data_IF_788824060471
#
_entry.id   IF_788824060471
#
_cell.length_a   1.000
_cell.length_b   1.000
_cell.length_c   1.000
_cell.angle_alpha   90.00
_cell.angle_beta   90.00
_cell.angle_gamma   90.00
#
_symmetry.space_group_name_H-M   'P 1'
#
loop_
_entity.id
_entity.type
_entity.pdbx_description
1 polymer ?
#
# COMPACT_ATOMS: atom_id res chain seq x y z
N UNK A 1 -44.44 59.54 21.40
CA UNK A 1 -43.31 60.36 21.58
C UNK A 1 -42.31 58.98 21.74
N UNK A 2 -41.76 59.29 20.38
CA UNK A 2 -40.94 57.80 19.57
C UNK A 2 -39.05 58.53 20.09
N UNK A 3 -38.71 57.69 20.54
CA UNK A 3 -37.23 58.09 20.35
C UNK A 3 -36.39 56.33 19.52
N UNK A 4 -36.10 56.92 18.35
CA UNK A 4 -35.43 56.31 17.50
C UNK A 4 -33.60 56.11 17.85
N UNK A 5 -32.93 55.18 18.80
CA UNK A 5 -32.10 55.16 18.64
C UNK A 5 -30.99 54.44 17.81
N UNK A 6 -30.40 55.36 16.89
CA UNK A 6 -29.63 55.51 15.61
C UNK A 6 -28.07 54.36 16.55
N UNK A 7 -28.41 52.67 16.00
CA UNK A 7 -26.92 51.86 16.44
C UNK A 7 -26.18 52.63 15.60
N UNK A 8 -25.06 53.55 15.60
CA UNK A 8 -23.62 54.10 14.77
C UNK A 8 -23.22 52.39 14.81
N UNK A 9 -22.91 52.10 13.59
CA UNK A 9 -22.08 50.78 13.17
C UNK A 9 -20.89 51.70 13.29
N UNK A 10 -19.91 51.37 14.01
CA UNK A 10 -18.39 51.52 14.12
C UNK A 10 -17.82 50.99 12.68
N UNK A 11 -17.82 51.70 11.78
CA UNK A 11 -16.77 51.14 10.75
C UNK A 11 -15.69 50.70 11.63
N UNK A 12 -14.51 49.70 11.75
CA UNK A 12 -13.63 49.86 11.79
C UNK A 12 -12.54 50.05 10.95
N UNK A 13 -11.97 51.37 10.50
CA UNK A 13 -11.23 51.66 9.53
C UNK A 13 -9.94 51.26 10.27
N UNK A 14 -9.50 49.83 9.95
CA UNK A 14 -8.58 49.42 9.79
C UNK A 14 -7.81 49.33 8.23
N UNK A 15 -6.40 50.15 8.06
CA UNK A 15 -6.04 50.23 6.84
C UNK A 15 -5.46 48.93 6.09
N UNK A 16 -6.49 49.40 5.07
CA UNK A 16 -6.13 48.03 4.29
C UNK A 16 -4.76 47.81 3.98
N UNK A 17 -4.50 45.97 4.18
CA UNK A 17 -3.15 45.71 3.83
C UNK A 17 -2.55 46.09 2.87
N UNK A 18 -1.27 46.47 2.36
CA UNK A 18 -0.96 46.73 0.94
C UNK A 18 -1.04 45.30 0.29
N UNK A 19 -1.54 45.70 -1.04
CA UNK A 19 -1.51 44.25 -1.97
C UNK A 19 -0.68 43.95 -2.43
N UNK A 20 0.34 44.03 -2.14
CA UNK A 20 1.72 43.49 -1.97
C UNK A 20 2.43 42.45 -1.10
N UNK A 21 1.72 42.79 0.19
CA UNK A 21 1.91 41.74 1.24
C UNK A 21 1.63 40.63 1.00
N UNK A 22 2.50 39.83 1.63
CA UNK A 22 2.21 38.05 1.23
C UNK A 22 1.24 37.97 2.55
N UNK A 23 0.19 36.92 1.93
CA UNK A 23 -0.73 36.66 3.50
C UNK A 23 -0.96 35.14 2.93
N UNK A 24 -1.82 35.15 3.83
CA UNK A 24 -2.91 33.68 3.80
C UNK A 24 -3.34 32.99 2.10
N UNK A 25 -4.08 33.82 1.63
CA UNK A 25 -5.04 34.31 0.69
C UNK A 25 -4.27 34.36 -0.64
N UNK A 26 -3.16 34.72 -0.74
CA UNK A 26 -2.27 35.49 -1.62
C UNK A 26 -1.41 33.65 -2.02
N UNK A 27 -0.89 33.33 -0.76
CA UNK A 27 -0.06 32.15 -0.57
C UNK A 27 -1.31 31.08 -1.51
N UNK A 28 -2.53 31.14 -1.17
CA UNK A 28 -3.53 30.05 -0.99
C UNK A 28 -3.58 29.26 -2.61
N UNK A 29 -4.21 31.35 -3.03
CA UNK A 29 -4.01 31.08 -4.68
C UNK A 29 -3.12 30.85 -5.71
N UNK A 30 -2.00 31.14 -5.93
CA UNK A 30 -0.82 30.60 -5.75
C UNK A 30 -0.72 29.60 -5.94
N UNK A 31 -0.69 29.02 -4.70
CA UNK A 31 -1.00 26.76 -4.95
C UNK A 31 -1.30 26.64 -5.42
N UNK A 32 -2.63 26.98 -5.21
CA UNK A 32 -3.80 26.47 -6.35
C UNK A 32 -3.53 26.53 -8.07
N UNK A 33 -3.21 27.63 -8.72
CA UNK A 33 -2.58 28.01 -9.57
C UNK A 33 -1.82 26.82 -10.02
N UNK A 34 -0.80 27.24 -8.94
CA UNK A 34 0.70 25.91 -9.54
C UNK A 34 0.14 24.45 -9.69
N UNK A 35 -0.95 23.56 -8.70
CA UNK A 35 -1.52 22.77 -8.51
C UNK A 35 -1.95 22.47 -9.84
N UNK A 36 -2.83 23.22 -10.12
CA UNK A 36 -3.69 23.18 -11.14
C UNK A 36 -2.37 22.78 -12.63
N UNK A 37 -1.77 24.06 -13.04
CA UNK A 37 -0.93 23.65 -13.94
C UNK A 37 -0.12 22.50 -14.08
N UNK A 38 0.48 22.02 -12.73
CA UNK A 38 1.15 20.95 -12.72
C UNK A 38 0.53 19.42 -13.24
N UNK A 39 -1.34 19.55 -12.68
CA UNK A 39 -2.03 18.62 -12.99
C UNK A 39 -1.99 18.50 -14.75
N UNK A 40 -2.37 19.71 -15.14
CA UNK A 40 -2.97 20.49 -16.90
C UNK A 40 -1.85 19.57 -17.70
N UNK A 41 -0.44 20.02 -17.11
CA UNK A 41 0.95 19.54 -17.97
C UNK A 41 1.64 18.34 -17.53
N UNK A 42 0.83 17.46 -16.19
CA UNK A 42 1.71 16.54 -16.36
C UNK A 42 3.17 16.28 -15.53
N UNK A 43 3.50 17.81 -14.89
CA UNK A 43 4.39 17.90 -14.69
C UNK A 43 5.13 16.76 -14.04
N UNK A 44 4.53 15.77 -13.06
CA UNK A 44 5.20 15.01 -12.29
C UNK A 44 5.14 13.39 -12.58
N UNK A 45 4.54 13.42 -13.69
CA UNK A 45 3.90 12.35 -14.15
C UNK A 45 5.69 11.43 -14.77
N UNK A 46 5.93 10.17 -14.50
CA UNK A 46 6.57 9.19 -14.99
C UNK A 46 6.37 8.75 -16.25
N UNK A 47 7.11 8.31 -16.81
CA UNK A 47 7.04 7.76 -18.60
C UNK A 47 7.51 6.35 -18.38
N UNK A 48 6.81 5.29 -18.64
CA UNK A 48 7.15 3.73 -18.88
C UNK A 48 8.02 3.85 -20.36
N UNK A 49 8.72 3.04 -20.42
CA UNK A 49 8.98 2.71 -22.04
C UNK A 49 8.29 2.05 -22.80
N UNK A 50 7.16 1.50 -22.16
CA UNK A 50 5.93 0.77 -22.86
C UNK A 50 4.58 1.09 -21.82
N UNK A 51 3.78 0.39 -22.50
CA UNK A 51 2.22 0.29 -22.27
C UNK A 51 1.88 1.93 -22.09
N UNK A 52 0.48 1.14 -21.15
CA UNK A 52 -0.29 2.70 -21.38
C UNK A 52 0.45 3.82 -21.03
N UNK A 53 0.75 3.75 -19.98
CA UNK A 53 1.74 4.74 -19.42
C UNK A 53 3.23 5.55 -19.79
N UNK A 54 3.16 5.10 -21.19
CA UNK A 54 4.46 5.17 -21.97
C UNK A 54 4.59 7.52 -22.49
N UNK A 55 3.16 7.76 -22.62
CA UNK A 55 3.17 8.82 -22.49
C UNK A 55 3.28 9.55 -21.25
N UNK A 56 4.39 10.62 -21.01
CA UNK A 56 4.65 11.77 -20.39
C UNK A 56 4.43 12.69 -20.62
N UNK A 57 3.55 13.50 -21.63
CA UNK A 57 3.33 14.48 -22.51
C UNK A 57 4.37 14.88 -22.73
N UNK A 58 4.99 14.41 -23.65
CA UNK A 58 6.47 14.45 -24.28
C UNK A 58 7.58 14.44 -24.30
N UNK A 59 7.80 13.64 -22.58
CA UNK A 59 8.96 13.35 -21.58
C UNK A 59 8.37 11.50 -21.50
N UNK A 60 9.24 11.09 -22.38
CA UNK A 60 9.81 9.64 -22.58
C UNK A 60 10.62 9.79 -21.66
N UNK A 61 10.39 8.15 -21.66
CA UNK A 61 11.87 7.35 -20.59
C UNK A 61 13.30 7.14 -21.50
N UNK A 62 13.16 7.39 -22.67
CA UNK A 62 14.33 6.94 -23.50
C UNK A 62 15.41 7.71 -23.04
N UNK A 63 16.64 7.31 -23.35
CA UNK A 63 17.70 8.32 -23.09
C UNK A 63 18.27 9.10 -21.35
N UNK A 64 16.79 8.58 -20.55
CA UNK A 64 16.80 9.32 -19.49
C UNK A 64 16.98 7.81 -17.75
N UNK A 65 18.31 8.55 -17.24
CA UNK A 65 18.23 7.66 -15.99
C UNK A 65 16.88 7.22 -15.57
N UNK A 66 16.43 6.54 -14.34
CA UNK A 66 15.53 5.72 -14.27
C UNK A 66 15.63 6.09 -12.58
N UNK A 67 14.77 7.18 -12.18
CA UNK A 67 14.64 7.23 -10.68
C UNK A 67 13.46 6.80 -9.58
N UNK A 68 13.40 5.83 -8.90
CA UNK A 68 12.73 5.21 -8.31
C UNK A 68 12.27 6.26 -6.69
N UNK A 69 11.25 7.00 -6.13
CA UNK A 69 11.31 7.15 -4.81
C UNK A 69 10.21 6.55 -4.16
N UNK A 70 10.41 5.90 -2.96
CA UNK A 70 9.43 5.33 -2.23
C UNK A 70 9.14 6.20 -1.13
N UNK A 71 7.98 5.80 -0.16
CA UNK A 71 7.70 6.49 1.15
C UNK A 71 6.62 5.53 1.62
N UNK A 72 6.62 5.25 2.54
CA UNK A 72 5.64 4.44 3.69
C UNK A 72 4.51 5.25 3.12
N UNK A 73 3.48 4.36 2.53
CA UNK A 73 2.22 4.30 1.96
C UNK A 73 1.21 4.68 3.71
N UNK A 74 0.08 5.46 3.57
CA UNK A 74 -0.53 6.09 4.91
C UNK A 74 -1.59 4.87 4.80
N UNK A 75 -1.64 4.68 6.02
CA UNK A 75 -3.21 4.03 6.63
C UNK A 75 -4.35 4.52 6.32
N UNK A 76 -5.49 3.88 5.33
CA UNK A 76 -6.52 5.20 5.52
C UNK A 76 -7.74 4.94 6.83
N UNK A 77 -7.11 4.21 7.95
CA UNK A 77 -8.00 4.20 8.99
C UNK A 77 -8.57 5.24 9.80
N UNK A 78 -8.36 6.47 10.05
CA UNK A 78 -8.85 8.02 9.98
C UNK A 78 -9.12 8.53 8.70
N UNK A 79 -9.91 9.81 9.53
CA UNK A 79 -10.46 10.76 8.65
C UNK A 79 -9.48 12.04 7.82
N UNK A 80 -8.17 11.57 7.98
CA UNK A 80 -7.04 12.28 7.27
C UNK A 80 -5.73 11.71 8.13
N UNK A 81 -5.28 12.21 6.91
CA UNK A 81 -3.62 12.82 7.58
C UNK A 81 -3.11 13.33 8.96
N UNK A 82 -2.46 12.42 9.98
CA UNK A 82 -2.24 12.98 11.03
C UNK A 82 -0.44 14.30 10.94
N UNK A 83 0.08 14.69 11.61
CA UNK A 83 1.43 15.85 11.17
C UNK A 83 2.31 14.44 11.18
N UNK A 84 2.78 13.93 11.43
CA UNK A 84 4.00 12.78 11.12
C UNK A 84 4.07 12.56 9.47
N UNK A 85 2.67 12.28 8.82
CA UNK A 85 2.84 12.41 7.27
C UNK A 85 3.62 12.51 6.48
N UNK A 86 3.20 14.18 7.00
CA UNK A 86 4.22 15.33 5.85
C UNK A 86 5.42 15.26 6.19
N UNK A 87 6.28 14.71 7.35
CA UNK A 87 7.49 14.93 7.58
C UNK A 87 8.10 13.70 7.04
N UNK A 88 7.85 12.57 6.38
CA UNK A 88 8.43 11.40 5.25
C UNK A 88 8.04 12.22 4.29
N UNK A 89 6.85 12.24 3.87
CA UNK A 89 6.71 12.83 2.66
C UNK A 89 7.04 13.92 1.94
N UNK A 90 7.21 15.27 3.05
CA UNK A 90 8.29 16.03 2.13
C UNK A 90 9.79 16.06 2.06
N UNK A 91 10.03 15.07 3.11
CA UNK A 91 11.70 14.72 2.52
C UNK A 91 11.79 13.95 1.21
N UNK A 92 10.89 12.94 0.76
CA UNK A 92 10.65 12.37 -0.19
C UNK A 92 10.35 12.96 -1.56
N UNK A 93 9.46 14.08 -1.67
CA UNK A 93 9.22 15.08 -2.26
C UNK A 93 10.25 16.12 -2.91
N UNK A 94 11.27 16.36 -2.12
CA UNK A 94 12.35 17.00 -2.43
C UNK A 94 13.30 16.43 -3.00
N UNK A 95 13.58 15.06 -2.70
CA UNK A 95 14.34 14.24 -3.53
C UNK A 95 13.81 14.25 -4.89
N UNK A 96 12.57 13.76 -4.66
CA UNK A 96 12.26 13.27 -6.12
C UNK A 96 12.14 14.97 -7.15
N UNK A 97 12.07 16.04 -6.76
CA UNK A 97 12.03 16.67 -7.12
C UNK A 97 13.70 17.94 -7.68
N UNK A 98 14.48 17.15 -7.04
CA UNK A 98 15.97 17.20 -7.83
C UNK A 98 16.29 16.48 -8.38
N UNK A 99 15.67 15.07 -8.09
CA UNK A 99 16.34 13.96 -9.45
C UNK A 99 15.54 14.49 -10.81
N UNK A 100 14.30 14.79 -10.53
CA UNK A 100 13.45 15.45 -12.14
C UNK A 100 14.55 17.11 -12.14
N UNK A 101 15.06 17.73 -11.48
CA UNK A 101 16.10 19.02 -11.82
C UNK A 101 16.96 18.08 -12.72
N UNK A 102 17.66 17.12 -12.42
CA UNK A 102 18.61 16.59 -13.09
C UNK A 102 18.19 15.85 -14.31
N UNK A 103 17.32 15.63 -14.85
CA UNK A 103 16.75 15.21 -16.33
C UNK A 103 16.09 13.98 -15.96
N UNK A 104 16.62 13.44 -14.62
CA UNK A 104 15.67 11.90 -14.42
C UNK A 104 14.62 11.44 -14.90
N UNK A 105 14.33 10.50 -15.21
CA UNK A 105 12.70 9.83 -14.76
C UNK A 105 12.63 9.44 -13.94
N UNK A 106 11.40 10.05 -13.18
CA UNK A 106 11.34 9.82 -12.17
C UNK A 106 10.06 9.47 -11.63
N UNK A 107 9.55 7.55 -10.85
CA UNK A 107 8.72 7.34 -10.36
C UNK A 107 8.43 7.62 -8.90
N UNK A 108 7.41 8.59 -8.86
CA UNK A 108 6.92 9.28 -7.19
C UNK A 108 5.69 9.01 -7.32
N UNK A 109 5.37 7.68 -6.58
CA UNK A 109 4.16 7.54 -6.33
C UNK A 109 3.62 7.32 -5.01
N UNK A 110 2.32 7.04 -4.66
CA UNK A 110 1.48 7.19 -3.18
C UNK A 110 0.66 5.90 -3.49
N UNK A 111 0.48 4.99 -2.36
CA UNK A 111 -0.42 4.16 -1.83
C UNK A 111 -1.63 4.22 -0.86
N UNK A 112 -2.11 3.18 -0.66
CA UNK A 112 -2.68 3.64 0.20
C UNK A 112 -2.90 2.28 1.34
N UNK A 113 -2.83 1.75 2.09
CA UNK A 113 -2.89 0.27 2.81
C UNK A 113 -4.12 0.72 3.37
N UNK A 114 -4.83 -0.76 2.61
CA UNK A 114 -6.30 0.13 3.27
C UNK A 114 -7.31 -1.33 3.72
N UNK A 115 -6.31 -2.57 3.99
CA UNK A 115 -7.22 -3.58 4.81
C UNK A 115 -6.73 -3.21 6.15
N UNK A 116 -7.67 -3.67 7.32
CA UNK A 116 -7.24 -3.63 8.77
C UNK A 116 -8.13 -3.64 9.45
N UNK A 117 -8.03 -4.05 11.32
CA UNK A 117 -8.72 -3.99 11.97
C UNK A 117 -9.90 -2.57 12.54
N UNK A 118 -9.07 -1.18 12.25
CA UNK A 118 -10.03 -0.37 12.52
C UNK A 118 -11.10 0.19 11.02
N UNK A 119 -10.94 -0.72 9.83
CA UNK A 119 -12.14 -0.33 9.63
C UNK A 119 -12.99 -1.39 9.50
N UNK A 120 -12.77 -2.51 9.63
CA UNK A 120 -13.74 -3.78 9.98
C UNK A 120 -14.39 -3.53 11.52
N UNK A 121 -13.65 -3.15 12.79
CA UNK A 121 -14.12 -2.63 14.12
C UNK A 121 -15.71 -1.66 13.55
N UNK A 122 -15.41 -0.37 12.85
CA UNK A 122 -15.95 0.53 12.65
C UNK A 122 -17.37 -0.06 11.86
N UNK A 123 -16.99 -1.03 10.75
CA UNK A 123 -18.33 -1.18 10.27
C UNK A 123 -19.04 -2.48 11.22
N UNK A 124 -18.40 -3.11 12.11
CA UNK A 124 -19.41 -4.15 13.14
C UNK A 124 -19.89 -2.71 13.83
N UNK A 125 -19.66 -1.64 14.21
CA UNK A 125 -20.25 -0.77 15.21
C UNK A 125 -21.61 0.06 14.35
N UNK A 126 -20.77 0.39 13.13
CA UNK A 126 -21.74 1.12 12.36
C UNK A 126 -23.07 0.54 11.58
N UNK A 127 -23.08 -1.09 11.31
CA UNK A 127 -23.03 -1.83 9.79
C UNK A 127 -23.21 -1.30 8.56
N UNK A 128 -22.29 -0.34 8.80
CA UNK A 128 -21.47 -0.26 7.00
C UNK A 128 -20.47 -0.87 6.57
N UNK A 129 -21.01 -1.16 5.18
CA UNK A 129 -19.36 -2.34 4.34
C UNK A 129 -18.16 -1.56 4.52
N UNK A 130 -16.95 -2.45 4.72
CA UNK A 130 -15.79 -1.15 5.43
C UNK A 130 -15.30 -0.04 4.23
N UNK A 131 -15.43 -1.12 2.78
CA UNK A 131 -15.11 -0.58 1.71
C UNK A 131 -15.28 0.80 1.83
N UNK A 132 -17.10 1.26 2.13
CA UNK A 132 -17.62 2.57 1.77
C UNK A 132 -16.35 3.93 2.56
N UNK A 133 -15.96 3.43 3.98
CA UNK A 133 -14.92 4.84 4.53
C UNK A 133 -13.92 4.64 4.13
N UNK A 134 -13.29 3.10 3.74
CA UNK A 134 -11.73 2.94 3.51
C UNK A 134 -12.03 3.97 2.22
N UNK A 135 -12.87 3.86 1.27
CA UNK A 135 -13.02 4.84 0.29
C UNK A 135 -12.95 6.25 0.37
N UNK A 136 -14.14 6.46 1.28
CA UNK A 136 -13.88 8.31 1.80
C UNK A 136 -12.87 8.59 2.27
N UNK A 137 -12.20 7.70 3.12
CA UNK A 137 -10.88 8.09 3.72
C UNK A 137 -9.51 8.49 3.14
N UNK A 138 -9.80 7.44 1.97
CA UNK A 138 -8.41 7.67 0.67
C UNK A 138 -8.82 9.01 -0.03
N UNK A 139 -10.18 9.13 -0.24
CA UNK A 139 -10.14 10.26 -0.84
C UNK A 139 -9.61 11.50 -0.17
N UNK A 140 -10.31 11.14 0.75
CA UNK A 140 -9.98 13.11 1.91
C UNK A 140 -8.25 12.69 2.13
N UNK A 141 -7.75 11.66 2.35
CA UNK A 141 -6.01 11.92 2.54
C UNK A 141 -5.43 12.28 0.49
N UNK A 142 -5.79 11.39 -0.60
CA UNK A 142 -5.40 12.09 -1.83
C UNK A 142 -5.68 13.78 -1.68
N UNK A 143 -7.01 14.04 -1.26
CA UNK A 143 -7.42 15.77 -1.47
C UNK A 143 -6.29 16.22 -0.40
N UNK A 144 -6.07 16.25 0.68
CA UNK A 144 -4.67 16.45 1.61
C UNK A 144 -3.62 16.39 1.00
N UNK A 145 -2.95 15.50 0.28
CA UNK A 145 -1.55 14.89 -0.40
C UNK A 145 -1.97 16.11 -1.46
N UNK A 146 -2.56 16.33 -2.77
CA UNK A 146 -2.59 17.37 -3.49
C UNK A 146 -2.57 18.94 -2.77
N UNK A 147 -3.59 18.98 -1.96
CA UNK A 147 -2.99 20.19 -1.03
C UNK A 147 -1.66 20.66 -0.75
N UNK A 148 -1.16 19.87 -0.38
CA UNK A 148 0.35 20.22 -0.17
C UNK A 148 1.39 20.15 -1.07
N UNK A 149 0.91 20.02 -2.54
CA UNK A 149 1.65 20.35 -3.61
C UNK A 149 2.61 19.20 -3.70
N UNK A 150 2.67 18.07 -3.21
CA UNK A 150 3.71 16.83 -3.42
C UNK A 150 3.55 16.31 -5.13
N UNK A 151 5.24 15.91 -5.63
CA UNK A 151 5.06 16.03 -6.62
C UNK A 151 4.56 14.11 -6.55
N UNK A 152 3.43 13.81 -6.58
CA UNK A 152 2.99 12.20 -6.38
C UNK A 152 2.66 12.19 -8.47
N UNK A 153 2.95 11.16 -8.78
CA UNK A 153 2.49 10.49 -10.05
C UNK A 153 0.75 10.05 -9.86
N UNK A 154 -0.11 10.51 -9.55
CA UNK A 154 -1.55 10.36 -9.29
C UNK A 154 -1.73 9.71 -10.51
N UNK A 155 -1.53 8.89 -11.53
CA UNK A 155 -2.00 8.15 -12.47
C UNK A 155 -1.26 6.42 -11.73
N UNK A 156 -0.55 6.88 -11.13
CA UNK A 156 0.22 5.67 -10.19
C UNK A 156 -0.29 5.10 -8.81
N UNK A 157 -1.47 6.11 -8.36
CA UNK A 157 -1.76 5.81 -6.76
C UNK A 157 -2.49 4.31 -7.20
N UNK A 158 -2.66 3.48 -5.87
CA UNK A 158 -3.32 2.20 -6.00
C UNK A 158 -3.88 2.48 -4.18
N UNK A 159 -4.78 1.29 -4.40
CA UNK A 159 -4.77 0.75 -2.82
C UNK A 159 -4.51 -0.91 -2.48
N UNK A 160 -4.48 -0.89 -1.49
CA UNK A 160 -3.86 -2.47 -1.18
C UNK A 160 -5.52 -3.71 -1.54
N UNK A 161 -6.64 -2.77 -1.49
CA UNK A 161 -8.06 -3.66 -2.02
C UNK A 161 -8.56 -3.54 -3.05
N UNK A 162 -7.92 -2.75 -4.00
CA UNK A 162 -8.02 -2.77 -5.53
C UNK A 162 -8.18 -4.15 -5.97
N UNK A 163 -8.99 -4.61 -6.84
CA UNK A 163 -9.01 -5.56 -7.47
C UNK A 163 -7.75 -6.04 -8.19
N UNK A 164 -7.39 -5.54 -8.38
CA UNK A 164 -6.35 -5.16 -9.85
C UNK A 164 -5.00 -5.31 -9.08
N UNK A 165 -4.62 -4.91 -7.80
CA UNK A 165 -3.98 -5.40 -6.75
C UNK A 165 -4.09 -6.38 -6.03
N UNK A 166 -4.81 -6.92 -5.60
CA UNK A 166 -5.21 -7.89 -4.66
C UNK A 166 -4.66 -9.37 -5.88
N UNK A 167 -5.00 -9.17 -7.38
CA UNK A 167 -4.93 -10.20 -8.38
C UNK A 167 -2.88 -10.43 -8.04
N UNK A 168 -2.37 -10.18 -8.10
CA UNK A 168 -1.07 -9.61 -8.18
C UNK A 168 -0.27 -10.38 -6.75
N UNK A 169 -1.24 -10.05 -5.63
CA UNK A 169 -0.73 -10.71 -3.99
C UNK A 169 -1.24 -12.11 -4.51
N UNK A 170 -2.25 -12.46 -4.89
CA UNK A 170 -3.16 -13.87 -5.12
C UNK A 170 -1.83 -14.73 -6.00
N UNK A 171 -1.41 -14.10 -7.27
CA UNK A 171 -0.38 -14.51 -7.74
C UNK A 171 0.89 -14.57 -7.52
N UNK A 172 1.21 -13.92 -6.61
CA UNK A 172 3.10 -14.35 -6.17
C UNK A 172 2.69 -15.56 -5.18
N UNK A 173 1.39 -15.79 -4.39
CA UNK A 173 1.11 -16.66 -3.29
C UNK A 173 0.99 -18.06 -4.02
N UNK A 174 0.26 -17.99 -5.11
CA UNK A 174 0.05 -19.14 -5.99
C UNK A 174 1.55 -19.98 -6.23
N UNK A 175 2.38 -18.40 -6.86
CA UNK A 175 3.83 -18.82 -7.42
C UNK A 175 4.30 -19.79 -5.81
N UNK A 176 3.86 -19.09 -4.80
CA UNK A 176 5.25 -19.81 -3.68
C UNK A 176 4.70 -21.22 -3.22
N UNK A 177 3.19 -21.25 -3.49
CA UNK A 177 2.44 -22.51 -3.44
C UNK A 177 2.92 -23.56 -3.95
N UNK A 178 2.86 -23.42 -5.42
CA UNK A 178 3.17 -24.03 -6.07
C UNK A 178 4.73 -24.49 -6.52
N UNK A 179 5.76 -24.09 -5.37
CA UNK A 179 7.10 -24.33 -5.17
C UNK A 179 7.48 -24.68 -4.42
N UNK A 180 8.52 -25.65 -4.42
CA UNK A 180 10.19 -26.11 -3.23
C UNK A 180 11.22 -25.94 -3.61
N UNK A 181 11.61 -25.70 -2.52
CA UNK A 181 13.00 -25.39 -2.57
C UNK A 181 14.16 -26.57 -2.81
N UNK A 182 14.83 -26.39 -3.84
CA UNK A 182 15.93 -27.65 -3.77
C UNK A 182 17.10 -27.40 -3.89
N UNK A 183 17.57 -27.62 -2.57
CA UNK A 183 19.16 -27.31 -2.14
C UNK A 183 20.29 -27.67 -3.13
N UNK A 184 19.88 -29.12 -4.01
CA UNK A 184 21.05 -29.39 -5.07
C UNK A 184 20.49 -28.46 -6.76
N UNK A 185 20.03 -27.89 -6.62
CA UNK A 185 19.57 -26.90 -8.05
C UNK A 185 20.90 -25.83 -8.38
N UNK A 186 20.95 -25.85 -9.04
CA UNK A 186 21.74 -24.34 -9.21
C UNK A 186 20.79 -23.48 -9.54
N UNK A 187 20.73 -22.06 -8.96
CA UNK A 187 20.21 -20.93 -9.66
C UNK A 187 20.69 -20.15 -11.04
N UNK A 188 19.89 -19.41 -11.38
CA UNK A 188 20.68 -18.61 -12.92
C UNK A 188 22.06 -17.62 -12.38
N UNK A 189 22.38 -17.35 -11.39
CA UNK A 189 23.51 -16.92 -10.69
C UNK A 189 24.84 -17.59 -10.56
N UNK A 190 24.48 -19.10 -10.41
CA UNK A 190 25.53 -20.23 -10.37
C UNK A 190 25.49 -20.44 -8.99
N UNK A 191 24.76 -20.07 -8.22
CA UNK A 191 24.48 -20.60 -6.74
C UNK A 191 23.66 -21.67 -6.39
N UNK A 192 24.17 -22.62 -5.93
CA UNK A 192 23.38 -23.63 -5.05
C UNK A 192 21.96 -23.48 -4.36
N UNK A 193 20.91 -23.95 -5.09
CA UNK A 193 19.74 -23.98 -4.02
C UNK A 193 18.84 -23.09 -4.67
N UNK A 194 17.63 -23.75 -5.39
CA UNK A 194 16.72 -22.23 -5.50
C UNK A 194 15.36 -22.56 -5.79
N UNK A 195 14.46 -22.31 -5.60
CA UNK A 195 12.94 -22.26 -5.88
C UNK A 195 12.86 -22.98 -6.81
N UNK A 196 12.31 -24.29 -7.31
CA UNK A 196 11.85 -24.95 -8.27
C UNK A 196 9.97 -24.99 -8.25
N UNK A 197 9.33 -25.23 -9.16
CA UNK A 197 7.97 -25.71 -9.19
C UNK A 197 8.01 -27.42 -8.43
N UNK A 198 6.87 -27.28 -7.85
CA UNK A 198 6.29 -28.57 -7.26
C UNK A 198 6.19 -29.84 -8.43
N UNK A 199 6.11 -29.73 -9.08
CA UNK A 199 5.72 -30.52 -10.30
C UNK A 199 7.27 -31.17 -10.60
N UNK A 200 7.95 -30.41 -10.80
CA UNK A 200 9.59 -31.34 -10.43
C UNK A 200 10.04 -32.24 -9.65
N UNK A 201 9.02 -31.63 -7.97
CA UNK A 201 9.30 -32.99 -7.12
C UNK A 201 8.97 -33.98 -7.70
N UNK A 202 7.45 -34.19 -7.80
CA UNK A 202 6.06 -34.95 -8.40
C UNK A 202 7.02 -35.88 -9.02
N UNK A 203 7.62 -35.34 -10.31
CA UNK A 203 8.47 -35.80 -11.30
C UNK A 203 9.50 -37.30 -10.74
N UNK A 204 10.38 -36.47 -9.56
CA UNK A 204 11.13 -36.91 -9.05
C UNK A 204 10.58 -38.54 -8.06
N UNK A 205 9.49 -37.87 -7.25
CA UNK A 205 9.01 -39.40 -6.50
C UNK A 205 8.30 -40.00 -7.87
N UNK A 206 7.99 -39.66 -8.78
CA UNK A 206 7.27 -40.84 -10.17
C UNK A 206 8.94 -41.77 -10.63
N UNK A 207 9.37 -41.48 -10.77
CA UNK A 207 10.50 -41.76 -11.60
C UNK A 207 11.48 -42.49 -10.47
N UNK A 208 11.24 -42.46 -8.63
CA UNK A 208 11.97 -43.20 -8.22
C UNK A 208 13.63 -42.58 -7.62
N UNK A 209 13.62 -41.26 -8.40
CA UNK A 209 14.50 -40.73 -8.01
C UNK A 209 15.42 -39.96 -6.68
N UNK A 210 13.79 -39.95 -5.94
CA UNK A 210 13.88 -39.38 -4.88
C UNK A 210 12.69 -40.61 -4.00
N UNK A 211 13.06 -40.76 -2.17
CA UNK A 211 11.92 -41.50 -1.85
C UNK A 211 11.31 -41.08 -1.38
N UNK A 212 10.15 -41.33 -1.03
CA UNK A 212 8.97 -41.03 -0.81
C UNK A 212 9.17 -40.76 0.89
N UNK A 213 8.54 -39.69 1.54
CA UNK A 213 9.27 -39.36 3.18
C UNK A 213 8.17 -40.14 4.17
N UNK A 214 7.82 -41.11 4.55
CA UNK A 214 7.14 -41.90 5.09
C UNK A 214 6.59 -43.25 4.96
N UNK A 215 6.87 -43.39 3.32
CA UNK A 215 6.39 -44.55 2.61
C UNK A 215 7.74 -45.32 1.96
N UNK A 216 8.67 -45.72 2.51
CA UNK A 216 9.24 -46.14 1.64
C UNK A 216 9.13 -47.48 1.04
N UNK A 217 9.45 -47.71 -0.02
CA UNK A 217 8.93 -48.92 -0.68
C UNK A 217 7.93 -48.79 -1.67
N UNK A 218 7.41 -47.51 -1.24
CA UNK A 218 6.00 -47.30 -1.94
C UNK A 218 6.32 -46.21 -3.24
N UNK A 219 5.49 -47.01 -4.61
CA UNK A 219 5.49 -45.82 -5.72
C UNK A 219 4.53 -44.71 -5.51
N UNK A 220 5.09 -43.30 -5.80
CA UNK A 220 4.11 -42.50 -5.93
C UNK A 220 2.67 -42.57 -5.97
N UNK A 221 2.63 -43.27 -7.60
CA UNK A 221 1.04 -43.27 -7.63
C UNK A 221 0.46 -44.40 -6.76
N UNK A 222 0.91 -44.85 -5.95
CA UNK A 222 -0.26 -45.58 -5.27
C UNK A 222 -0.75 -44.75 -3.76
N UNK A 223 -0.14 -43.74 -3.49
CA UNK A 223 -0.44 -42.94 -2.57
C UNK A 223 -1.89 -42.69 -3.21
N UNK A 224 -2.50 -42.29 -2.19
CA UNK A 224 -4.06 -41.18 -2.25
C UNK A 224 -3.66 -40.23 -2.48
N UNK A 225 -4.52 -39.16 -2.85
CA UNK A 225 -4.30 -37.92 -3.41
C UNK A 225 -4.36 -36.75 -1.67
N UNK A 226 -4.71 -37.74 -0.46
CA UNK A 226 -4.68 -36.95 0.88
C UNK A 226 -3.26 -37.50 1.35
N UNK A 227 -2.67 -38.51 1.28
CA UNK A 227 -1.30 -38.85 1.26
C UNK A 227 -0.08 -38.10 0.38
N UNK A 228 -0.47 -38.23 -0.99
CA UNK A 228 0.46 -37.18 -1.65
C UNK A 228 0.27 -35.66 -1.49
N UNK A 229 -0.97 -35.23 -0.77
CA UNK A 229 -0.74 -33.71 -0.74
C UNK A 229 0.16 -33.48 0.75
N UNK A 230 0.00 -34.32 1.46
CA UNK A 230 0.68 -34.36 3.08
C UNK A 230 2.02 -34.03 2.91
N UNK A 231 2.72 -35.21 1.76
CA UNK A 231 4.40 -35.65 1.74
C UNK A 231 4.51 -34.24 0.89
N UNK A 232 3.79 -33.70 0.03
CA UNK A 232 4.14 -32.18 -0.57
C UNK A 232 4.32 -31.52 0.02
N UNK A 233 2.53 -31.19 1.16
CA UNK A 233 3.26 -30.18 2.05
C UNK A 233 4.43 -29.75 3.25
N UNK A 234 5.02 -30.61 3.48
CA UNK A 234 6.38 -30.90 3.93
C UNK A 234 7.88 -30.05 2.87
N UNK A 235 7.50 -30.03 1.53
CA UNK A 235 8.20 -29.58 0.38
C UNK A 235 8.17 -27.84 0.37
N UNK A 236 6.92 -27.80 0.26
CA UNK A 236 6.07 -26.17 -0.35
C UNK A 236 6.79 -24.98 0.74
N UNK A 237 7.04 -23.67 -0.23
CA UNK A 237 7.54 -22.58 0.49
C UNK A 237 6.17 -22.24 1.40
N UNK A 238 5.08 -22.23 1.16
CA UNK A 238 3.74 -21.85 1.84
C UNK A 238 3.17 -23.35 2.22
N UNK A 239 2.34 -23.24 3.26
CA UNK A 239 1.58 -24.64 3.25
C UNK A 239 0.39 -23.79 4.31
N UNK A 240 -0.52 -24.98 4.28
CA UNK A 240 -1.82 -24.77 5.33
C UNK A 240 -1.09 -25.48 6.95
N UNK A 241 -1.19 -24.37 7.74
CA UNK A 241 -1.17 -25.58 8.93
C UNK A 241 -2.07 -24.71 10.31
N UNK A 242 -2.21 -25.39 11.42
CA UNK A 242 -3.11 -25.44 12.37
C UNK A 242 -2.33 -24.63 13.47
N UNK A 243 -2.13 -23.29 14.01
CA UNK A 243 -1.26 -22.68 15.18
C UNK A 243 -2.20 -22.22 15.97
N UNK A 244 -1.60 -21.83 17.64
CA UNK A 244 -2.17 -21.21 18.27
C UNK A 244 -2.39 -19.62 17.89
N UNK A 245 -3.62 -18.85 18.13
CA UNK A 245 -3.96 -17.68 17.61
C UNK A 245 -4.01 -17.10 19.12
N UNK A 246 -4.16 -15.40 19.21
CA UNK A 246 -4.67 -14.46 19.91
C UNK A 246 -6.16 -14.14 19.49
N UNK A 247 -6.75 -15.10 20.09
CA UNK A 247 -8.29 -14.62 19.72
C UNK A 247 -8.96 -13.96 20.41
N UNK A 248 -9.28 -12.78 20.28
CA UNK A 248 -10.42 -11.55 20.88
C UNK A 248 -11.99 -11.52 20.87
N UNK A 249 -13.01 -12.36 21.74
CA UNK A 249 -13.77 -12.67 21.94
C UNK A 249 -15.01 -10.93 21.73
N UNK A 250 -14.53 -10.26 22.52
CA UNK A 250 -14.90 -8.52 22.67
C UNK A 250 -14.63 -7.70 20.87
N UNK A 251 -13.58 -8.37 20.25
CA UNK A 251 -13.69 -7.88 19.00
C UNK A 251 -14.06 -8.84 18.08
N UNK A 252 -14.12 -10.08 18.45
CA UNK A 252 -14.62 -11.35 17.12
C UNK A 252 -13.57 -11.08 16.32
N UNK A 253 -12.52 -11.43 16.62
CA UNK A 253 -11.41 -11.72 15.68
C UNK A 253 -10.04 -12.19 16.18
N UNK A 254 -9.29 -12.52 15.57
CA UNK A 254 -8.04 -12.58 15.90
C UNK A 254 -6.35 -11.42 16.00
N UNK A 255 -6.04 -11.38 16.91
CA UNK A 255 -5.20 -10.44 17.51
C UNK A 255 -3.45 -10.87 16.81
N UNK A 256 -2.54 -10.06 16.05
CA UNK A 256 -1.26 -9.80 16.10
C UNK A 256 -0.66 -9.87 17.33
N UNK A 257 0.72 -10.40 17.69
CA UNK A 257 1.17 -10.28 18.86
C UNK A 257 1.39 -8.78 19.59
N UNK A 258 1.35 -7.62 18.53
CA UNK A 258 1.61 -6.36 18.91
C UNK A 258 0.57 -5.84 18.98
N UNK A 259 -1.19 -6.15 19.07
CA UNK A 259 -2.12 -5.71 19.24
C UNK A 259 -2.62 -6.33 20.57
N UNK A 260 -2.02 -7.19 21.07
CA UNK A 260 -2.10 -7.86 22.82
C UNK A 260 -1.18 -6.99 23.71
N UNK A 261 -1.47 -6.46 24.73
CA UNK A 261 -0.93 -5.61 25.49
C UNK A 261 -0.15 -6.38 26.73
N UNK A 262 0.96 -6.24 27.39
CA UNK A 262 1.42 -7.20 28.74
C UNK A 262 0.62 -7.71 29.41
N UNK A 263 -0.74 -7.17 29.69
CA UNK A 263 -1.96 -7.50 30.69
C UNK A 263 -2.79 -9.01 29.96
N UNK A 264 -2.33 -9.02 29.08
CA UNK A 264 -3.35 -10.23 27.96
C UNK A 264 -4.74 -9.75 27.45
N UNK A 265 -4.75 -8.31 26.94
CA UNK A 265 -5.63 -7.35 26.43
C UNK A 265 -5.77 -7.18 25.39
N UNK A 266 -6.64 -6.96 24.58
CA UNK A 266 -6.33 -6.02 23.27
C UNK A 266 -6.34 -4.63 23.30
N UNK A 267 -5.17 -3.78 22.55
CA UNK A 267 -4.82 -2.41 22.55
C UNK A 267 -6.43 -1.93 22.17
N UNK A 268 -7.27 -2.36 21.31
CA UNK A 268 -8.09 -1.49 21.40
C UNK A 268 -9.52 -2.00 21.82
N UNK A 269 -10.36 -1.06 22.53
CA UNK A 269 -11.56 -1.62 23.53
C UNK A 269 -10.82 -2.70 25.21
N UNK A 270 -9.74 -2.41 24.97
CA UNK A 270 -9.08 -3.41 26.65
C UNK A 270 -10.12 -5.06 26.49
N UNK A 271 -10.51 -5.49 26.01
CA UNK A 271 -10.94 -6.84 25.64
C UNK A 271 -9.83 -7.64 26.49
N UNK A 272 -10.27 -8.86 27.27
CA UNK A 272 -8.98 -9.84 27.37
C UNK A 272 -9.05 -11.08 26.03
N UNK A 273 -7.81 -11.60 25.76
CA UNK A 273 -7.47 -12.05 24.81
C UNK A 273 -7.33 -13.50 25.49
#
# INVERSE_FOLDING_TARGET
MSDIEKSAQTQSNEPAEPSFRYNADLAQGIEEKWQKIWDDEGTFWAANVNGDLKDGKGRNAEGRPSYFAMDMFPYPSGKGLHVGHPLGYLATDVVSRYHRMKGENVLHAMGYDAFGLPAEQYAVQTGQHPRITTEQNIANMRRQLHRMGLSFDNRRSFATIDPGYVRWTQWIFSRIYDSWYDEDATNPSGSKGCARPISTLVEQFESGEREIPGFAGKQWNDLTEAEQADVLNDFRLAYISKSPVNWCPGLGTVLANEEVTAEGKSERGNFPV
#
